data_IF_660198942850
#
_entry.id   IF_660198942850
#
_cell.length_a   1.000
_cell.length_b   1.000
_cell.length_c   1.000
_cell.angle_alpha   90.00
_cell.angle_beta   90.00
_cell.angle_gamma   90.00
#
_symmetry.space_group_name_H-M   'P 1'
#
loop_
_entity.id
_entity.type
_entity.pdbx_description
1 polymer ?
#
# COMPACT_ATOMS: atom_id res chain seq x y z
N UNK A 1 -35.49 12.48 3.66
CA UNK A 1 -33.96 12.65 3.30
C UNK A 1 -32.91 12.20 4.49
N UNK A 2 -33.61 11.57 5.24
CA UNK A 2 -32.86 10.97 6.56
C UNK A 2 -32.14 9.54 6.02
N UNK A 3 -33.28 8.60 5.24
CA UNK A 3 -32.27 7.06 4.49
C UNK A 3 -30.89 7.38 4.28
N UNK A 4 -31.14 8.12 3.21
CA UNK A 4 -29.33 8.20 1.91
C UNK A 4 -28.02 8.46 2.84
N UNK A 5 -28.11 9.46 3.82
CA UNK A 5 -26.79 9.66 4.77
C UNK A 5 -26.96 8.15 5.51
N UNK A 6 -27.75 7.89 6.17
CA UNK A 6 -27.64 6.80 6.50
C UNK A 6 -26.76 5.26 6.21
N UNK A 7 -27.47 5.21 4.32
CA UNK A 7 -26.73 4.52 3.84
C UNK A 7 -25.21 5.03 3.33
N UNK A 8 -25.56 6.09 2.78
CA UNK A 8 -23.87 6.27 2.10
C UNK A 8 -22.73 6.48 3.75
N UNK A 9 -23.23 6.49 4.95
CA UNK A 9 -21.98 6.68 5.82
C UNK A 9 -21.75 5.29 6.16
N UNK A 10 -22.93 4.44 7.40
CA UNK A 10 -22.61 3.28 7.92
C UNK A 10 -21.90 2.23 6.68
N UNK A 11 -22.52 2.37 5.51
CA UNK A 11 -22.60 0.92 4.48
C UNK A 11 -20.84 1.34 3.37
N UNK A 12 -20.70 2.92 3.55
CA UNK A 12 -19.14 2.75 3.11
C UNK A 12 -18.49 2.60 3.91
N UNK A 13 -18.32 2.92 5.29
CA UNK A 13 -17.95 2.97 7.04
C UNK A 13 -17.74 0.93 7.16
N UNK A 14 -18.66 0.59 6.80
CA UNK A 14 -18.53 -1.38 6.82
C UNK A 14 -17.77 -1.10 6.39
N UNK A 15 -17.98 -0.86 4.33
CA UNK A 15 -17.48 -1.31 3.69
C UNK A 15 -15.43 -1.16 4.02
N UNK A 16 -15.00 -0.03 4.09
CA UNK A 16 -13.70 0.10 4.55
C UNK A 16 -13.63 -0.64 5.67
N UNK A 17 -14.04 -0.87 7.26
CA UNK A 17 -13.89 -1.41 7.97
C UNK A 17 -13.92 -2.73 7.59
N UNK A 18 -14.72 -3.58 6.96
CA UNK A 18 -14.28 -4.74 6.35
C UNK A 18 -12.61 -5.05 5.07
N UNK A 19 -12.59 -3.92 4.43
CA UNK A 19 -11.50 -3.78 3.71
C UNK A 19 -10.39 -3.97 4.54
N UNK A 20 -10.39 -3.00 5.63
CA UNK A 20 -9.45 -3.08 6.43
C UNK A 20 -9.10 -3.88 7.31
N UNK A 21 -10.12 -4.63 7.65
CA UNK A 21 -10.27 -6.12 8.82
C UNK A 21 -9.34 -7.05 7.52
N UNK A 22 -9.83 -7.41 6.03
CA UNK A 22 -9.22 -7.82 5.26
C UNK A 22 -7.84 -7.72 5.47
N UNK A 23 -6.97 -6.28 4.75
CA UNK A 23 -6.11 -6.21 4.63
C UNK A 23 -4.96 -6.26 6.09
N UNK A 24 -5.47 -5.82 6.96
CA UNK A 24 -5.09 -6.28 8.10
C UNK A 24 -4.66 -7.83 8.85
N UNK A 25 -5.69 -8.65 8.11
CA UNK A 25 -5.55 -10.12 8.26
C UNK A 25 -4.78 -10.52 7.24
N UNK A 26 -4.18 -10.21 6.21
CA UNK A 26 -3.68 -10.66 4.97
C UNK A 26 -1.79 -9.47 5.71
N UNK A 27 -2.20 -8.66 5.89
CA UNK A 27 -0.58 -8.04 6.56
C UNK A 27 -0.13 -8.74 7.89
N UNK A 28 -1.16 -9.09 8.72
CA UNK A 28 -0.30 -9.92 10.00
C UNK A 28 0.39 -10.75 9.97
N UNK A 29 -0.29 -11.64 8.53
CA UNK A 29 0.73 -12.53 8.09
C UNK A 29 2.02 -11.81 6.93
N UNK A 30 2.96 -12.04 8.60
CA UNK A 30 4.40 -11.87 8.28
C UNK A 30 5.15 -12.15 7.21
N UNK A 31 4.13 -13.31 6.14
CA UNK A 31 4.46 -14.23 5.23
C UNK A 31 4.68 -13.23 3.71
N UNK A 32 3.44 -12.04 3.89
CA UNK A 32 3.60 -11.02 2.79
C UNK A 32 4.63 -9.91 2.83
N UNK A 33 5.34 -9.66 4.29
CA UNK A 33 6.18 -8.81 4.15
C UNK A 33 7.48 -9.05 3.40
N UNK A 34 7.31 -11.18 4.18
CA UNK A 34 8.44 -11.48 3.73
C UNK A 34 8.73 -11.82 1.84
N UNK A 35 7.35 -11.74 1.16
CA UNK A 35 7.75 -11.98 0.02
C UNK A 35 8.38 -10.16 -0.60
N UNK A 36 7.71 -9.45 0.04
CA UNK A 36 8.29 -8.14 -0.59
C UNK A 36 9.65 -7.62 0.22
N UNK A 37 10.15 -8.53 0.95
CA UNK A 37 11.82 -8.58 0.66
C UNK A 37 12.44 -9.47 -0.35
N UNK A 38 11.66 -10.11 -0.95
CA UNK A 38 12.27 -11.33 -2.08
C UNK A 38 12.55 -10.12 -3.63
N UNK A 39 11.97 -8.98 -3.48
CA UNK A 39 12.83 -7.96 -4.74
C UNK A 39 13.76 -6.55 -4.12
N UNK A 40 14.69 -6.99 -2.86
CA UNK A 40 15.62 -6.23 -2.37
C UNK A 40 16.92 -6.43 -3.07
N UNK A 41 17.44 -5.58 -4.14
CA UNK A 41 18.57 -5.56 -4.44
C UNK A 41 19.99 -5.41 -3.65
N UNK A 42 19.97 -5.57 -2.40
CA UNK A 42 21.10 -6.00 -1.67
C UNK A 42 22.05 -7.40 -2.18
N UNK A 43 23.09 -6.99 -1.73
CA UNK A 43 23.59 -8.62 -2.18
C UNK A 43 23.86 -9.11 -3.11
N UNK A 44 23.44 -8.55 -4.40
CA UNK A 44 23.00 -8.76 -6.00
C UNK A 44 21.59 -9.99 -6.10
N UNK A 45 20.49 -9.24 -5.03
CA UNK A 45 19.28 -9.80 -4.79
C UNK A 45 19.39 -11.52 -4.17
N UNK A 46 20.32 -11.52 -3.03
CA UNK A 46 20.77 -12.69 -2.41
C UNK A 46 19.14 -12.85 -1.24
N UNK A 47 17.97 -12.54 -1.57
CA UNK A 47 16.85 -12.50 -0.72
C UNK A 47 15.83 -13.18 -2.18
N UNK A 48 16.33 -12.98 -3.05
CA UNK A 48 15.36 -13.14 -4.28
C UNK A 48 14.81 -14.84 -4.08
N UNK A 49 13.63 -14.95 -4.14
CA UNK A 49 13.11 -16.32 -4.07
C UNK A 49 11.66 -16.45 -4.71
N UNK A 50 11.79 -16.89 -5.84
CA UNK A 50 10.58 -17.14 -6.91
C UNK A 50 8.66 -17.25 -6.74
N UNK A 51 9.07 -18.76 -5.76
CA UNK A 51 7.92 -18.93 -5.45
C UNK A 51 7.29 -17.88 -4.24
N UNK A 52 7.83 -17.15 -3.68
CA UNK A 52 7.41 -16.45 -2.71
C UNK A 52 6.73 -15.00 -4.03
N UNK A 53 7.23 -14.65 -4.66
CA UNK A 53 6.84 -13.48 -5.78
C UNK A 53 5.81 -14.25 -6.36
N UNK A 54 5.73 -15.11 -7.02
CA UNK A 54 4.41 -16.03 -7.34
C UNK A 54 3.42 -15.81 -6.19
N UNK A 55 4.05 -16.10 -5.63
CA UNK A 55 2.76 -15.88 -4.08
C UNK A 55 2.17 -14.65 -3.37
N UNK A 56 2.85 -13.96 -3.67
CA UNK A 56 2.48 -12.42 -3.73
C UNK A 56 1.63 -11.95 -4.71
N UNK A 57 2.00 -12.81 -5.90
CA UNK A 57 1.07 -12.23 -7.10
C UNK A 57 -0.48 -12.96 -7.15
N UNK A 58 -0.54 -14.10 -6.37
CA UNK A 58 -2.04 -14.51 -6.23
C UNK A 58 -2.80 -13.84 -5.39
N UNK A 59 -1.96 -12.93 -4.19
CA UNK A 59 -3.47 -12.16 -3.72
C UNK A 59 -3.92 -10.98 -4.29
N UNK A 60 -3.41 -10.75 -5.80
CA UNK A 60 -3.76 -9.80 -6.96
C UNK A 60 -4.34 -10.56 -8.11
N UNK A 61 -5.31 -10.82 -7.77
CA UNK A 61 -5.92 -11.58 -8.97
C UNK A 61 -6.77 -10.77 -10.26
N UNK A 62 -6.89 -9.70 -9.82
CA UNK A 62 -7.42 -8.44 -10.57
C UNK A 62 -6.23 -7.93 -11.47
N UNK A 63 -4.90 -8.00 -10.88
CA UNK A 63 -3.77 -7.06 -11.78
C UNK A 63 -2.66 -8.81 -12.35
N UNK A 64 -2.99 -9.80 -11.56
CA UNK A 64 -2.22 -11.34 -12.54
C UNK A 64 -3.09 -12.04 -12.22
N UNK A 65 -4.00 -12.08 -13.12
CA UNK A 65 -4.88 -13.45 -13.63
C UNK A 65 -3.70 -14.71 -13.40
N UNK A 66 -4.31 -15.96 -13.34
CA UNK A 66 -3.41 -17.45 -13.90
C UNK A 66 -2.54 -16.98 -15.17
N UNK A 67 -2.91 -16.93 -16.25
CA UNK A 67 -1.85 -16.70 -17.48
C UNK A 67 -0.91 -15.99 -17.03
N UNK A 68 -1.15 -14.35 -16.32
CA UNK A 68 -0.11 -13.52 -16.12
C UNK A 68 0.58 -14.55 -15.19
N UNK A 69 0.30 -14.86 -14.29
CA UNK A 69 0.97 -15.75 -13.29
C UNK A 69 1.84 -16.69 -13.58
N UNK A 70 1.87 -17.36 -14.67
CA UNK A 70 2.57 -18.24 -15.33
C UNK A 70 3.83 -17.55 -16.15
N UNK A 71 2.97 -16.27 -16.83
CA UNK A 71 4.21 -15.64 -17.68
C UNK A 71 5.35 -14.85 -16.65
N UNK A 72 4.74 -14.34 -15.80
CA UNK A 72 5.51 -13.77 -14.09
C UNK A 72 6.65 -14.78 -14.11
N UNK A 73 6.06 -16.15 -13.43
CA UNK A 73 7.45 -17.75 -13.10
C UNK A 73 8.28 -17.10 -14.43
N UNK A 74 7.97 -17.10 -15.84
CA UNK A 74 9.19 -17.35 -16.77
C UNK A 74 9.50 -15.79 -16.79
N UNK A 75 8.95 -14.52 -16.79
CA UNK A 75 9.64 -13.68 -16.10
C UNK A 75 11.08 -12.88 -15.39
N UNK A 76 10.21 -13.93 -13.90
CA UNK A 76 11.35 -13.65 -12.99
C UNK A 76 12.83 -14.72 -13.25
N UNK A 77 12.61 -15.51 -13.70
CA UNK A 77 13.76 -16.40 -14.02
C UNK A 77 14.77 -15.45 -14.80
N UNK A 78 14.70 -14.84 -16.29
CA UNK A 78 15.03 -14.00 -16.84
C UNK A 78 15.23 -12.40 -16.27
N UNK A 79 14.75 -11.99 -15.01
CA UNK A 79 14.88 -11.00 -14.56
C UNK A 79 15.89 -10.89 -13.72
N UNK A 80 15.95 -12.27 -13.05
CA UNK A 80 16.51 -12.04 -11.86
C UNK A 80 18.61 -12.30 -12.56
N UNK A 81 18.50 -13.13 -13.83
CA UNK A 81 19.98 -13.33 -14.26
C UNK A 81 20.58 -11.99 -15.30
N UNK A 82 19.32 -11.16 -15.36
CA UNK A 82 20.00 -9.81 -15.99
C UNK A 82 20.26 -8.85 -14.95
N UNK A 83 19.61 -9.09 -13.94
CA UNK A 83 19.89 -8.02 -12.53
C UNK A 83 20.84 -8.20 -12.51
N UNK A 84 21.60 -9.59 -11.99
CA UNK A 84 22.69 -9.75 -11.55
C UNK A 84 23.49 -9.94 -12.45
N UNK A 85 23.83 -9.77 -13.66
CA UNK A 85 24.60 -9.68 -14.88
C UNK A 85 24.74 -8.28 -15.40
N UNK A 86 24.11 -7.47 -14.50
CA UNK A 86 24.13 -5.55 -15.13
C UNK A 86 24.69 -5.19 -13.68
N UNK A 87 26.30 -4.48 -14.23
CA UNK A 87 26.69 -3.68 -12.93
C UNK A 87 25.91 -2.77 -12.38
N UNK A 88 25.16 -2.09 -13.04
CA UNK A 88 24.21 -0.89 -12.07
C UNK A 88 23.26 -1.54 -11.59
N UNK A 89 23.19 -2.36 -11.35
CA UNK A 89 21.70 -2.92 -10.64
C UNK A 89 22.86 -3.84 -8.93
N UNK A 90 24.03 -3.35 -8.99
CA UNK A 90 24.78 -4.34 -8.18
C UNK A 90 24.92 -3.56 -6.70
N UNK A 91 24.91 -2.55 -7.19
CA UNK A 91 25.28 -1.54 -5.92
C UNK A 91 24.07 -0.78 -5.44
N UNK A 92 22.88 -0.87 -5.42
CA UNK A 92 21.79 -0.54 -5.53
C UNK A 92 21.35 -1.07 -3.94
N UNK A 93 21.15 0.26 -2.63
CA UNK A 93 20.66 -0.08 -1.76
C UNK A 93 18.82 0.20 -1.11
N UNK A 94 17.94 -1.06 -1.73
CA UNK A 94 16.75 -1.21 -1.52
C UNK A 94 15.72 -0.77 -2.61
N UNK A 95 14.30 -0.83 -2.28
CA UNK A 95 13.35 -1.16 -3.29
C UNK A 95 13.28 0.20 -4.38
N UNK A 96 13.36 1.29 -3.46
CA UNK A 96 12.96 2.52 -4.48
C UNK A 96 14.12 2.89 -5.57
N UNK A 97 15.63 2.52 -4.91
CA UNK A 97 16.62 2.93 -6.14
C UNK A 97 16.48 1.89 -7.23
N UNK A 98 15.91 0.66 -7.00
CA UNK A 98 15.55 -0.61 -7.68
C UNK A 98 14.13 -0.11 -8.68
N UNK A 99 13.10 0.63 -8.52
CA UNK A 99 12.81 0.86 -9.05
C UNK A 99 12.93 2.18 -10.26
N UNK A 100 13.71 2.97 -9.85
CA UNK A 100 14.09 4.17 -10.29
C UNK A 100 15.29 3.93 -11.52
N UNK A 101 16.05 3.12 -11.42
CA UNK A 101 17.01 2.43 -12.76
C UNK A 101 16.13 1.22 -13.06
N UNK A 102 15.38 0.71 -13.03
CA UNK A 102 14.28 -0.14 -13.63
C UNK A 102 13.67 0.95 -14.66
N UNK A 103 13.23 1.85 -14.59
CA UNK A 103 12.40 2.39 -15.44
C UNK A 103 13.69 3.70 -16.53
N UNK A 104 14.87 3.85 -15.75
CA UNK A 104 16.14 4.22 -16.53
C UNK A 104 16.88 3.56 -17.45
N UNK A 105 16.47 2.22 -17.25
CA UNK A 105 17.33 1.12 -18.06
C UNK A 105 16.16 0.45 -18.76
N UNK A 106 15.33 1.40 -19.19
CA UNK A 106 13.63 0.65 -19.73
C UNK A 106 13.82 -1.02 -19.48
N UNK A 107 13.72 -1.50 -18.63
CA UNK A 107 13.70 -3.03 -17.33
C UNK A 107 12.36 -2.75 -17.18
N UNK A 108 11.55 -1.72 -16.98
CA UNK A 108 10.05 -1.33 -17.05
C UNK A 108 9.00 -2.28 -17.94
N UNK A 109 10.07 -2.42 -19.30
CA UNK A 109 9.19 -2.49 -20.61
C UNK A 109 9.65 -4.19 -21.14
N UNK A 110 10.93 -4.21 -20.93
CA UNK A 110 11.22 -5.68 -20.60
C UNK A 110 10.94 -6.97 -19.77
N UNK A 111 10.77 -6.23 -18.57
CA UNK A 111 10.04 -6.88 -17.65
C UNK A 111 8.86 -6.14 -16.86
N UNK A 112 7.56 -6.18 -17.75
CA UNK A 112 6.34 -5.67 -16.90
C UNK A 112 5.68 -5.96 -15.64
N UNK A 113 5.97 -7.56 -15.34
CA UNK A 113 4.89 -8.10 -14.74
C UNK A 113 6.19 -8.09 -13.39
N UNK A 114 6.85 -8.16 -13.34
CA UNK A 114 8.12 -8.05 -12.20
C UNK A 114 7.96 -6.48 -11.89
N UNK A 115 7.73 -5.57 -12.74
CA UNK A 115 7.76 -4.30 -12.21
C UNK A 115 6.63 -3.76 -11.56
N UNK A 116 5.56 -4.50 -12.36
CA UNK A 116 4.28 -4.16 -11.14
C UNK A 116 4.55 -4.89 -9.88
N UNK A 117 5.14 -6.17 -9.39
CA UNK A 117 5.22 -6.16 -8.33
C UNK A 117 6.27 -5.34 -7.72
N UNK A 118 7.08 -4.47 -8.33
CA UNK A 118 8.15 -3.45 -7.49
C UNK A 118 7.16 -2.69 -7.14
N UNK A 119 6.46 -2.54 -7.92
CA UNK A 119 4.95 -1.05 -7.91
C UNK A 119 4.46 -1.41 -6.58
N UNK A 120 3.82 -2.54 -6.48
CA UNK A 120 3.11 -3.04 -5.02
C UNK A 120 3.40 -3.08 -4.21
N UNK A 121 5.01 -3.64 -4.03
CA UNK A 121 5.75 -3.19 -3.20
C UNK A 121 6.54 -1.68 -2.38
N UNK A 122 6.19 -1.02 -3.72
CA UNK A 122 6.27 0.22 -2.88
C UNK A 122 5.14 0.88 -2.45
N UNK A 123 3.84 0.58 -2.66
CA UNK A 123 2.22 1.17 -2.28
C UNK A 123 2.47 0.61 -0.86
N UNK A 124 2.58 -0.53 -0.97
CA UNK A 124 1.98 -1.67 0.03
C UNK A 124 2.32 -1.02 1.44
N UNK A 125 3.94 -0.46 2.17
CA UNK A 125 3.98 0.10 2.84
C UNK A 125 3.65 1.74 3.19
N UNK A 126 2.92 2.27 2.43
CA UNK A 126 2.45 3.53 2.34
C UNK A 126 0.62 2.92 2.72
N UNK A 127 0.19 2.09 2.07
CA UNK A 127 -1.48 1.71 2.54
C UNK A 127 -1.26 1.61 4.20
N UNK A 128 -0.25 0.33 4.44
CA UNK A 128 0.03 0.12 5.78
C UNK A 128 0.21 1.46 7.04
N UNK A 129 0.80 2.18 6.88
CA UNK A 129 1.03 3.18 7.35
C UNK A 129 -0.27 4.62 7.42
N UNK A 130 -0.69 4.69 6.47
CA UNK A 130 -2.26 5.28 6.47
C UNK A 130 -3.64 4.64 7.12
N UNK A 131 -3.60 3.10 6.94
CA UNK A 131 -4.33 2.78 7.41
C UNK A 131 -3.97 2.61 9.33
N UNK A 132 -2.96 2.61 9.59
CA UNK A 132 -2.31 2.57 10.90
C UNK A 132 -2.47 3.89 11.64
N UNK A 133 -2.62 4.66 11.01
CA UNK A 133 -2.89 6.33 11.10
C UNK A 133 -3.93 6.36 11.32
N UNK A 134 -5.40 6.16 10.45
CA UNK A 134 -7.01 5.84 10.73
C UNK A 134 -7.20 5.72 11.94
N UNK A 135 -6.75 4.10 11.79
CA UNK A 135 -6.73 3.46 13.28
C UNK A 135 -6.47 3.98 14.75
N UNK A 136 -5.52 4.99 14.64
CA UNK A 136 -4.56 5.41 15.59
C UNK A 136 -5.49 6.51 16.05
N UNK A 137 -5.93 7.26 14.80
CA UNK A 137 -6.93 8.46 15.32
C UNK A 137 -8.39 7.84 15.47
N UNK A 138 -8.90 6.60 15.05
CA UNK A 138 -10.26 6.06 15.30
C UNK A 138 -10.06 5.87 17.17
N UNK A 139 -9.08 5.37 17.15
CA UNK A 139 -8.99 5.26 18.58
C UNK A 139 -9.04 5.86 19.72
N UNK A 140 -8.09 6.65 19.20
CA UNK A 140 -7.88 7.91 19.89
C UNK A 140 -9.51 8.79 20.38
N UNK A 141 -10.12 9.03 18.73
CA UNK A 141 -11.45 10.06 18.92
C UNK A 141 -12.56 9.03 19.78
N UNK A 142 -12.00 7.47 19.47
CA UNK A 142 -13.44 6.98 20.23
C UNK A 142 -13.17 6.69 22.20
N UNK A 143 -11.70 6.71 22.28
CA UNK A 143 -11.35 6.63 23.57
C UNK A 143 -11.70 7.96 24.26
N UNK A 144 -11.53 9.11 23.11
CA UNK A 144 -11.87 10.63 24.16
C UNK A 144 -13.37 10.51 24.32
N UNK A 145 -14.13 10.47 23.31
CA UNK A 145 -15.66 10.55 22.84
C UNK A 145 -16.77 9.78 23.13
N UNK A 146 -15.96 8.50 24.26
CA UNK A 146 -17.00 7.40 24.86
C UNK A 146 -18.24 7.32 25.13
N UNK A 147 -18.69 8.58 25.14
CA UNK A 147 -20.27 8.68 25.63
C UNK A 147 -21.39 9.46 24.97
N UNK A 148 -20.80 10.44 23.70
CA UNK A 148 -21.49 11.54 23.31
C UNK A 148 -21.66 11.72 21.80
N UNK A 149 -21.11 10.86 20.84
CA UNK A 149 -21.32 11.84 19.67
C UNK A 149 -21.70 10.60 18.34
N UNK A 150 -22.89 11.27 17.53
CA UNK A 150 -22.96 10.63 16.56
C UNK A 150 -21.95 10.65 15.22
N UNK A 151 -22.44 9.54 14.37
CA UNK A 151 -21.17 9.15 13.18
C UNK A 151 -20.56 10.23 12.03
N UNK A 152 -21.74 11.33 11.82
CA UNK A 152 -21.37 12.56 11.12
C UNK A 152 -20.38 13.18 11.48
N UNK A 153 -20.20 13.43 13.03
CA UNK A 153 -19.09 14.21 13.35
C UNK A 153 -18.07 13.30 13.55
N UNK A 154 -18.46 12.13 13.95
CA UNK A 154 -16.98 11.15 13.90
C UNK A 154 -16.23 11.37 12.50
N UNK A 155 -17.10 11.18 11.30
CA UNK A 155 -15.96 11.41 9.90
C UNK A 155 -15.55 12.61 10.13
N UNK A 156 -16.36 13.92 10.49
CA UNK A 156 -15.34 14.96 10.00
C UNK A 156 -13.78 15.26 10.98
N UNK A 157 -14.29 14.31 12.09
CA UNK A 157 -12.91 14.67 13.41
C UNK A 157 -11.94 13.38 12.33
N UNK A 158 -12.36 12.66 11.92
CA UNK A 158 -11.14 11.57 11.40
C UNK A 158 -10.32 12.02 10.12
N UNK A 159 -11.16 13.04 9.31
CA UNK A 159 -10.84 13.65 8.49
C UNK A 159 -9.77 14.85 8.80
N UNK A 160 -10.26 15.83 9.55
CA UNK A 160 -9.34 16.42 10.07
C UNK A 160 -7.87 16.22 10.63
N UNK A 161 -7.99 14.77 11.22
CA UNK A 161 -6.89 14.36 11.94
C UNK A 161 -5.82 13.40 10.60
N UNK A 162 -6.29 13.07 9.80
CA UNK A 162 -5.47 12.40 8.71
C UNK A 162 -5.16 13.40 7.94
N UNK A 163 -5.56 14.44 7.40
CA UNK A 163 -5.51 15.84 7.27
C UNK A 163 -4.52 16.97 8.29
N UNK A 164 -4.03 16.45 9.19
CA UNK A 164 -3.57 17.28 10.30
C UNK A 164 -2.70 18.51 9.99
N UNK A 165 -1.63 17.78 8.91
CA UNK A 165 -0.66 18.72 8.95
C UNK A 165 -1.11 19.78 6.90
N UNK A 166 -1.71 19.23 6.35
CA UNK A 166 -2.72 20.29 5.60
C UNK A 166 -3.30 21.20 6.75
N UNK A 167 -3.96 20.42 7.66
CA UNK A 167 -4.70 21.60 8.28
C UNK A 167 -4.11 22.43 9.23
N UNK A 168 -2.83 22.07 9.56
CA UNK A 168 -1.80 23.12 10.00
C UNK A 168 -1.29 24.16 9.21
N UNK A 169 -1.65 23.99 7.95
CA UNK A 169 -1.11 24.76 6.63
C UNK A 169 -2.59 26.48 6.30
N UNK A 170 -3.67 25.76 7.12
CA UNK A 170 -4.68 26.66 7.04
C UNK A 170 -4.44 27.78 8.01
N UNK A 171 -4.25 28.97 8.07
CA UNK A 171 -4.16 29.75 9.33
C UNK A 171 -5.86 29.89 9.86
N UNK A 172 -5.83 29.88 11.15
CA UNK A 172 -7.25 29.90 12.49
C UNK A 172 -8.61 31.21 11.80
N UNK A 173 -7.80 31.87 10.73
CA UNK A 173 -8.33 33.49 10.82
C UNK A 173 -9.16 33.35 9.02
N UNK A 174 -9.04 32.43 8.28
CA UNK A 174 -9.36 32.21 7.16
C UNK A 174 -11.05 31.13 7.52
N UNK A 175 -10.98 29.85 8.80
CA UNK A 175 -11.61 29.37 8.78
C UNK A 175 -12.66 30.22 9.63
N UNK A 176 -12.45 30.79 11.08
CA UNK A 176 -13.65 32.12 11.26
C UNK A 176 -14.31 33.00 10.40
N UNK A 177 -13.58 33.14 9.49
CA UNK A 177 -14.48 34.06 8.25
C UNK A 177 -15.56 33.48 7.49
N UNK A 178 -15.35 32.03 7.31
CA UNK A 178 -16.23 31.27 6.39
C UNK A 178 -17.42 30.92 7.07
N UNK A 179 -17.68 30.86 8.56
CA UNK A 179 -18.67 30.01 9.41
C UNK A 179 -18.68 30.91 10.23
#
# INVERSE_FOLDING_TARGET
MKNSHHYQVELFYTVIDMQLQELNSRIENSELLLCVACLNPNNLFSAFNKEKLIWLAQFYPSDFSTVRVSFLDTQLETYIYDMRSTEEFSALKGIEQLAEKVVEMKKNVSYPLVYSLVTLTLILPVATVTVERAFSAMNIIKNRLRNRIGDQWMNDCLVIYIEKDIFKTIECEEIVQRF
#
